data_IF_868169670337
#
_entry.id   IF_868169670337
#
_cell.length_a   1.000
_cell.length_b   1.000
_cell.length_c   1.000
_cell.angle_alpha   90.00
_cell.angle_beta   90.00
_cell.angle_gamma   90.00
#
_symmetry.space_group_name_H-M   'P 1'
#
loop_
_entity.id
_entity.type
_entity.pdbx_description
1 polymer ?
#
# COMPACT_ATOMS: atom_id res chain seq x y z
N UNK A 1 6.93 -61.10 29.74
CA UNK A 1 5.11 -60.59 29.46
C UNK A 1 6.16 -58.79 29.67
N UNK A 2 5.90 -58.32 28.13
CA UNK A 2 6.35 -57.03 28.03
C UNK A 2 5.78 -56.15 27.81
N UNK A 3 4.81 -55.32 28.45
CA UNK A 3 3.50 -54.17 27.86
C UNK A 3 4.76 -53.39 27.12
N UNK A 4 4.56 -53.14 25.82
CA UNK A 4 5.00 -51.96 24.99
C UNK A 4 3.65 -50.85 25.26
N UNK A 5 4.16 -49.63 25.77
CA UNK A 5 2.91 -48.53 26.25
C UNK A 5 2.82 -47.62 25.02
N UNK A 6 2.42 -47.85 23.47
CA UNK A 6 2.28 -47.05 22.83
C UNK A 6 2.11 -45.74 22.64
N UNK A 7 2.43 -44.62 23.26
CA UNK A 7 2.18 -43.81 23.59
C UNK A 7 1.71 -42.60 21.70
N UNK A 8 1.15 -42.79 21.82
CA UNK A 8 0.39 -42.39 20.38
C UNK A 8 0.54 -40.55 20.41
N UNK A 9 1.48 -39.71 20.07
CA UNK A 9 1.74 -38.07 19.90
C UNK A 9 0.36 -37.49 18.73
N UNK A 10 -0.60 -37.44 19.29
CA UNK A 10 -1.70 -36.30 18.13
C UNK A 10 -0.60 -34.62 17.89
N UNK A 11 -0.14 -34.82 16.99
CA UNK A 11 0.34 -33.43 16.41
C UNK A 11 -0.61 -32.68 15.93
N UNK A 12 -1.03 -32.08 16.73
CA UNK A 12 -2.15 -31.26 16.05
C UNK A 12 -1.58 -30.10 15.71
N UNK A 13 -1.57 -30.17 13.68
CA UNK A 13 -1.12 -29.23 13.31
C UNK A 13 -2.07 -27.85 13.24
N UNK A 14 -2.16 -27.10 14.07
CA UNK A 14 -2.78 -25.58 14.02
C UNK A 14 -2.77 -25.28 13.08
N UNK A 15 -3.49 -25.72 11.34
CA UNK A 15 -3.74 -24.93 10.32
C UNK A 15 -3.86 -23.26 10.98
N UNK A 16 -3.29 -22.27 10.93
CA UNK A 16 -3.43 -20.55 10.99
C UNK A 16 -4.56 -21.12 10.10
N UNK A 17 -5.87 -20.72 9.75
CA UNK A 17 -6.45 -20.25 8.34
C UNK A 17 -6.11 -19.09 8.94
N UNK A 18 -5.58 -18.78 7.50
CA UNK A 18 -4.97 -17.64 7.25
C UNK A 18 -5.97 -17.15 6.24
N UNK A 19 -6.43 -15.68 7.16
CA UNK A 19 -7.83 -14.81 6.72
C UNK A 19 -7.69 -15.23 5.06
N UNK A 20 -8.90 -15.16 4.68
CA UNK A 20 -9.08 -14.95 2.90
C UNK A 20 -8.56 -13.46 2.93
N UNK A 21 -7.86 -13.13 1.99
CA UNK A 21 -7.59 -11.98 1.52
C UNK A 21 -8.72 -11.82 0.38
N UNK A 22 -9.12 -9.96 0.49
CA UNK A 22 -9.78 -9.78 -0.49
C UNK A 22 -9.21 -10.11 -1.95
N UNK A 23 -10.28 -10.70 -3.11
CA UNK A 23 -9.36 -11.22 -4.12
C UNK A 23 -9.84 -10.26 -5.74
N UNK A 24 -11.47 -9.35 -4.73
CA UNK A 24 -11.58 -8.45 -5.75
C UNK A 24 -10.54 -7.52 -6.07
N UNK A 25 -10.27 -6.99 -7.92
CA UNK A 25 -10.04 -5.32 -7.50
C UNK A 25 -10.74 -4.13 -7.35
N UNK A 26 -9.99 -3.20 -7.06
CA UNK A 26 -10.69 -1.73 -6.17
C UNK A 26 -11.67 -1.15 -7.24
N UNK A 27 -12.49 -0.96 -7.25
CA UNK A 27 -13.60 -0.42 -8.15
C UNK A 27 -13.25 1.55 -7.85
N UNK A 28 -12.57 1.91 -6.83
CA UNK A 28 -12.73 3.23 -6.55
C UNK A 28 -11.45 3.82 -6.02
N UNK A 29 -10.67 4.25 -6.27
CA UNK A 29 -9.43 4.84 -5.56
C UNK A 29 -9.39 5.87 -4.67
N UNK A 30 -11.28 6.52 -4.29
CA UNK A 30 -11.26 7.76 -3.63
C UNK A 30 -11.49 6.69 -2.20
N UNK A 31 -11.95 5.53 -2.27
CA UNK A 31 -12.67 4.59 -1.12
C UNK A 31 -11.37 3.98 -0.20
N UNK A 32 -10.46 3.43 -1.26
CA UNK A 32 -8.93 3.39 -0.92
C UNK A 32 -7.93 4.20 -0.51
N UNK A 33 -8.20 5.43 -0.76
CA UNK A 33 -7.82 6.31 0.08
C UNK A 33 -8.44 7.00 1.51
N UNK A 34 -9.05 6.09 2.19
CA UNK A 34 -10.26 6.09 2.66
C UNK A 34 -10.83 7.48 2.87
N UNK A 35 -11.12 7.78 1.70
CA UNK A 35 -12.25 9.24 1.51
C UNK A 35 -11.12 10.31 1.88
N UNK A 36 -9.94 10.04 1.58
CA UNK A 36 -8.87 11.41 1.43
C UNK A 36 -8.67 11.47 3.33
N UNK A 37 -8.96 10.88 4.28
CA UNK A 37 -8.67 10.78 5.80
C UNK A 37 -7.21 10.33 6.02
N UNK A 38 -6.89 10.46 6.51
CA UNK A 38 -5.26 10.78 7.27
C UNK A 38 -4.31 10.68 6.08
N UNK A 39 -2.99 9.88 6.29
CA UNK A 39 -1.93 9.98 5.45
C UNK A 39 -2.00 8.93 4.92
N UNK A 40 -1.07 8.48 4.18
CA UNK A 40 -0.62 7.46 3.50
C UNK A 40 1.10 7.82 3.73
N UNK A 41 1.71 6.38 3.55
CA UNK A 41 3.31 6.44 3.64
C UNK A 41 3.74 5.07 2.69
N UNK A 42 4.25 5.60 1.54
CA UNK A 42 4.70 4.45 1.11
C UNK A 42 5.79 3.57 1.73
N UNK A 43 5.82 2.52 1.94
CA UNK A 43 6.25 1.26 2.54
C UNK A 43 6.81 0.35 1.63
N UNK A 44 6.89 -0.67 0.82
CA UNK A 44 7.61 -0.78 -0.48
C UNK A 44 7.23 -0.22 -2.04
N UNK A 45 8.76 -0.07 -3.01
CA UNK A 45 8.25 0.21 -4.31
C UNK A 45 9.58 -0.84 -5.28
N UNK A 46 8.38 -0.79 -6.30
CA UNK A 46 9.78 -1.66 -7.36
C UNK A 46 10.32 -0.43 -8.28
N UNK A 47 10.17 0.85 -8.43
CA UNK A 47 10.35 1.92 -8.64
C UNK A 47 11.61 2.22 -7.81
N UNK A 48 12.80 1.93 -8.51
CA UNK A 48 14.19 2.47 -7.88
C UNK A 48 14.71 3.41 -7.68
N UNK A 49 13.46 4.56 -7.80
CA UNK A 49 13.56 5.87 -7.88
C UNK A 49 12.70 6.63 -7.08
N UNK A 50 12.09 5.24 -6.37
CA UNK A 50 10.81 5.86 -5.36
C UNK A 50 11.78 7.09 -4.34
N UNK A 51 11.35 8.17 -3.33
CA UNK A 51 11.59 8.92 -2.82
C UNK A 51 11.53 8.24 -1.57
N UNK A 52 12.51 8.89 -0.56
CA UNK A 52 12.80 8.67 0.83
C UNK A 52 11.66 9.07 1.54
N UNK A 53 11.21 8.44 2.55
CA UNK A 53 9.59 8.83 3.78
C UNK A 53 8.94 9.44 2.29
N UNK A 54 8.15 8.55 1.60
CA UNK A 54 7.43 9.55 0.45
C UNK A 54 6.07 9.13 1.18
N UNK A 55 5.22 9.90 1.61
CA UNK A 55 4.11 10.67 2.02
C UNK A 55 3.17 11.34 1.55
N UNK A 56 1.92 10.32 1.17
CA UNK A 56 0.97 11.44 0.96
C UNK A 56 -0.70 11.83 1.80
N UNK A 57 -1.10 12.89 1.89
CA UNK A 57 -2.10 13.50 2.66
C UNK A 57 -3.01 14.74 1.83
N UNK A 58 -4.35 14.63 1.89
CA UNK A 58 -5.18 15.02 1.41
C UNK A 58 -5.31 16.52 2.63
N UNK A 59 -5.24 17.61 1.66
CA UNK A 59 -5.09 18.97 1.80
C UNK A 59 -7.00 19.60 2.03
N UNK A 60 -7.52 19.19 1.26
CA UNK A 60 -8.99 19.86 1.34
C UNK A 60 -9.87 18.44 1.19
N UNK A 61 -11.13 19.10 0.54
CA UNK A 61 -12.22 17.91 0.05
C UNK A 61 -12.27 17.51 -0.92
N UNK A 62 -12.90 16.32 -2.03
CA UNK A 62 -13.14 16.25 -3.08
C UNK A 62 -13.81 17.49 -3.91
N UNK A 63 -13.22 17.60 -4.99
CA UNK A 63 -14.05 18.24 -5.48
C UNK A 63 -14.24 17.91 -6.92
N UNK A 64 -15.96 17.42 -7.24
CA UNK A 64 -15.61 16.27 -8.26
C UNK A 64 -15.14 15.11 -8.57
N UNK A 65 -14.28 14.93 -9.60
CA UNK A 65 -13.09 14.18 -9.22
C UNK A 65 -11.69 14.51 -8.85
N UNK A 66 -11.42 15.57 -8.51
CA UNK A 66 -10.21 16.15 -7.85
C UNK A 66 -10.17 16.31 -5.78
N UNK A 67 -8.95 15.50 -5.95
CA UNK A 67 -8.70 15.54 -4.70
C UNK A 67 -7.24 16.16 -4.56
N UNK A 68 -7.17 17.42 -3.70
CA UNK A 68 -5.46 17.89 -3.26
C UNK A 68 -5.00 17.57 -2.71
N UNK A 69 -3.57 17.06 -2.71
CA UNK A 69 -2.58 16.42 -1.67
C UNK A 69 -1.33 17.03 -1.44
N UNK A 70 -0.93 16.78 -0.65
CA UNK A 70 0.14 17.05 -0.41
C UNK A 70 1.52 15.76 -0.06
N UNK A 71 2.61 16.08 -1.07
CA UNK A 71 3.04 15.06 -1.28
C UNK A 71 4.47 15.63 -0.29
N UNK A 72 5.08 14.42 0.95
CA UNK A 72 6.29 15.42 1.49
C UNK A 72 7.05 14.16 1.30
N UNK A 73 8.12 14.20 1.29
CA UNK A 73 9.43 13.11 1.28
C UNK A 73 10.67 13.91 1.90
N UNK A 74 11.76 12.88 2.13
CA UNK A 74 13.60 13.61 2.27
C UNK A 74 13.68 13.42 0.91
N UNK A 75 14.49 14.81 0.66
CA UNK A 75 16.13 14.87 -0.10
C UNK A 75 16.99 15.56 0.49
N UNK A 76 18.21 14.74 0.30
CA UNK A 76 19.11 14.92 0.97
C UNK A 76 19.09 15.43 2.14
N UNK A 77 18.49 14.41 2.84
CA UNK A 77 18.36 14.51 4.62
C UNK A 77 17.21 15.59 4.84
N UNK A 78 16.86 16.49 3.66
CA UNK A 78 15.74 17.80 4.31
C UNK A 78 14.22 16.78 3.47
N UNK A 79 13.31 17.63 4.65
CA UNK A 79 12.46 17.03 4.02
C UNK A 79 11.57 18.73 3.23
N UNK A 80 11.01 17.83 2.06
CA UNK A 80 10.42 18.49 0.97
C UNK A 80 8.61 18.06 1.40
N UNK A 81 8.47 19.24 0.61
CA UNK A 81 6.72 18.84 0.07
C UNK A 81 5.90 19.93 -0.76
N UNK A 82 5.42 19.04 -1.87
CA UNK A 82 5.08 19.53 -2.76
C UNK A 82 3.43 19.39 -3.15
N UNK A 83 2.44 20.48 -3.53
CA UNK A 83 1.10 19.99 -3.43
C UNK A 83 0.84 19.43 -4.95
N UNK A 84 0.27 18.44 -5.18
CA UNK A 84 -0.56 17.73 -6.46
C UNK A 84 -1.97 17.95 -6.26
N UNK A 85 -1.95 17.52 -7.99
CA UNK A 85 -4.18 17.87 -7.42
C UNK A 85 -4.12 15.89 -8.21
N UNK A 86 -4.68 15.14 -7.55
CA UNK A 86 -5.06 13.82 -8.04
C UNK A 86 -6.43 13.64 -8.41
N UNK A 87 -6.54 13.34 -9.91
CA UNK A 87 -7.55 13.37 -10.39
C UNK A 87 -8.08 12.14 -10.72
N UNK A 88 -9.26 11.30 -10.05
CA UNK A 88 -9.62 10.14 -9.56
C UNK A 88 -10.78 9.44 -10.94
N UNK A 89 -10.70 8.52 -11.21
CA UNK A 89 -11.88 7.80 -12.57
C UNK A 89 -11.97 6.56 -12.36
N UNK A 90 -12.43 5.77 -11.13
CA UNK A 90 -12.69 4.77 -10.69
C UNK A 90 -11.41 4.09 -10.20
N UNK A 91 -10.55 2.84 -10.28
CA UNK A 91 -9.35 2.92 -9.50
C UNK A 91 -8.04 3.37 -10.22
N UNK A 92 -8.63 4.57 -11.27
CA UNK A 92 -7.50 5.23 -11.79
C UNK A 92 -6.94 6.37 -11.08
N UNK A 93 -5.70 7.03 -11.06
CA UNK A 93 -5.39 8.19 -10.69
C UNK A 93 -4.35 8.60 -11.68
N UNK A 94 -4.63 9.98 -12.16
CA UNK A 94 -3.53 11.45 -12.02
C UNK A 94 -3.44 12.16 -11.56
N UNK A 95 -2.10 12.25 -11.21
CA UNK A 95 -1.78 13.06 -10.12
C UNK A 95 -0.95 14.05 -11.17
N UNK A 96 -1.20 15.20 -10.73
CA UNK A 96 -0.38 16.33 -11.05
C UNK A 96 0.45 17.51 -10.35
N UNK A 97 1.16 18.40 -10.89
CA UNK A 97 1.41 19.17 -9.93
C UNK A 97 2.28 20.25 -10.99
N UNK A 98 1.25 21.06 -11.79
CA UNK A 98 1.55 21.90 -12.67
C UNK A 98 2.29 21.45 -14.05
N UNK A 99 3.64 20.54 -13.74
CA UNK A 99 4.83 20.40 -14.41
C UNK A 99 4.45 19.02 -14.72
N UNK A 100 4.65 17.82 -14.01
CA UNK A 100 4.47 16.84 -14.12
C UNK A 100 3.21 15.99 -14.46
N UNK A 101 2.90 14.99 -14.80
CA UNK A 101 1.81 14.20 -14.68
C UNK A 101 2.11 12.78 -14.47
N UNK A 102 1.60 11.95 -13.30
CA UNK A 102 2.02 10.76 -12.73
C UNK A 102 0.66 9.86 -12.86
N UNK A 103 0.35 8.77 -13.48
CA UNK A 103 -0.44 7.91 -14.05
C UNK A 103 -0.17 6.75 -13.07
N UNK A 104 -1.53 6.31 -12.27
CA UNK A 104 -1.50 5.01 -11.52
C UNK A 104 -2.68 4.73 -11.36
N UNK A 105 -3.07 3.27 -10.78
CA UNK A 105 -4.21 1.93 -11.07
C UNK A 105 -3.86 1.63 -9.68
N UNK A 106 -4.99 1.65 -8.68
CA UNK A 106 -5.24 0.87 -7.24
C UNK A 106 -5.90 -0.41 -7.78
N UNK A 107 -4.32 -1.50 -7.79
CA UNK A 107 -4.95 -3.13 -8.00
C UNK A 107 -5.67 -3.73 -7.20
N UNK A 108 -5.22 -3.56 -5.66
CA UNK A 108 -5.40 -4.23 -4.52
C UNK A 108 -5.86 -3.43 -3.35
N UNK A 109 -6.67 -3.55 -2.64
CA UNK A 109 -7.08 -2.37 -1.52
C UNK A 109 -8.01 -3.70 -0.35
N UNK A 110 -7.71 -2.94 0.70
CA UNK A 110 -8.26 -3.96 1.86
C UNK A 110 -9.50 -3.51 1.95
N UNK A 111 -10.43 -4.11 3.25
CA UNK A 111 -11.84 -3.53 3.53
C UNK A 111 -11.72 -2.30 4.36
N UNK A 112 -10.79 -2.41 5.26
CA UNK A 112 -10.35 -1.28 6.25
C UNK A 112 -9.94 -0.10 5.35
N UNK A 113 -9.14 0.08 3.99
CA UNK A 113 -8.70 0.58 3.10
C UNK A 113 -7.03 0.99 4.25
N UNK A 114 -6.45 0.49 5.00
CA UNK A 114 -5.47 0.94 6.00
C UNK A 114 -4.02 1.05 5.26
N UNK A 115 -4.20 -0.02 3.95
CA UNK A 115 -3.56 -0.09 3.02
C UNK A 115 -3.74 -0.66 1.55
N UNK A 116 -3.07 0.22 0.27
CA UNK A 116 -3.41 -0.85 -1.03
C UNK A 116 -1.79 -0.64 -1.82
N UNK A 117 -2.27 -1.39 -2.68
CA UNK A 117 -1.30 -1.66 -3.62
C UNK A 117 -1.46 -1.18 -5.08
N UNK A 118 -1.04 -0.32 -5.43
CA UNK A 118 -0.95 0.78 -7.06
C UNK A 118 -0.14 -0.02 -7.77
N UNK A 119 0.00 0.42 -9.10
CA UNK A 119 0.36 0.05 -10.11
C UNK A 119 0.64 1.33 -11.28
N UNK A 120 1.91 2.12 -11.42
CA UNK A 120 2.60 2.74 -11.92
C UNK A 120 2.28 3.04 -13.46
N UNK A 121 2.78 3.57 -14.56
CA UNK A 121 2.41 3.61 -15.40
C UNK A 121 3.55 2.96 -15.97
N UNK A 122 4.66 3.11 -15.52
CA UNK A 122 5.95 2.59 -16.17
C UNK A 122 6.13 0.87 -15.66
N UNK A 123 4.95 0.50 -15.17
CA UNK A 123 4.87 -0.83 -14.38
C UNK A 123 5.26 -1.17 -13.51
N UNK A 124 6.17 -0.06 -12.85
CA UNK A 124 6.26 -0.77 -11.50
C UNK A 124 5.10 -0.64 -9.81
N UNK A 125 5.08 -1.23 -9.08
CA UNK A 125 4.68 -1.06 -8.07
C UNK A 125 4.68 -0.44 -6.61
N UNK A 126 3.82 -0.03 -6.33
CA UNK A 126 3.86 0.86 -5.04
C UNK A 126 2.83 -0.07 -3.72
N UNK A 127 3.39 -0.02 -2.57
CA UNK A 127 2.58 -0.80 -1.56
C UNK A 127 2.41 0.61 -0.53
N UNK A 128 1.43 0.99 -0.28
CA UNK A 128 0.84 2.98 0.64
C UNK A 128 0.44 1.56 1.81
N UNK A 129 0.39 2.21 2.86
CA UNK A 129 -0.17 2.38 4.36
C UNK A 129 -0.44 3.72 5.09
N UNK A 130 -1.80 3.32 5.75
CA UNK A 130 -2.08 4.52 6.73
C UNK A 130 -0.89 4.92 7.93
N UNK A 131 -0.53 6.36 7.94
CA UNK A 131 0.79 6.19 8.89
C UNK A 131 -0.26 6.15 10.33
N UNK A 132 -1.18 5.88 10.96
CA UNK A 132 -1.70 6.02 11.77
C UNK A 132 -1.40 4.54 12.07
N UNK A 133 -1.05 3.28 11.32
CA UNK A 133 -1.03 2.44 11.25
C UNK A 133 -2.01 1.67 10.76
N UNK A 134 -2.75 0.23 10.68
CA UNK A 134 -3.46 -0.46 10.48
C UNK A 134 -3.70 -1.80 11.06
N UNK A 135 -4.86 -2.74 10.98
CA UNK A 135 -5.18 -3.95 11.48
C UNK A 135 -4.02 -5.01 10.75
N UNK A 136 -3.09 -6.08 11.70
CA UNK A 136 -2.29 -6.63 11.07
C UNK A 136 -2.40 -7.38 10.28
N UNK A 137 -3.56 -8.46 10.10
CA UNK A 137 -4.29 -8.89 8.85
C UNK A 137 -4.35 -8.32 7.93
N UNK A 138 -4.80 -6.90 7.63
CA UNK A 138 -4.55 -6.36 6.47
C UNK A 138 -3.43 -5.83 5.93
N UNK A 139 -2.30 -5.59 6.39
CA UNK A 139 -1.25 -5.13 6.29
C UNK A 139 -0.32 -6.61 5.62
N UNK A 140 -0.60 -8.23 6.32
CA UNK A 140 -0.58 -8.56 5.74
C UNK A 140 -1.07 -9.23 4.54
N UNK A 141 -2.10 -9.12 4.31
CA UNK A 141 -2.95 -9.06 2.63
C UNK A 141 -2.53 -8.21 1.73
N UNK A 142 -2.46 -6.87 2.10
CA UNK A 142 -1.42 -6.21 1.21
C UNK A 142 0.02 -6.23 0.46
N UNK A 143 0.68 -7.26 1.92
CA UNK A 143 2.05 -7.40 1.86
C UNK A 143 1.66 -8.93 0.96
N UNK A 144 1.26 -9.84 1.11
CA UNK A 144 1.04 -11.06 0.31
C UNK A 144 0.33 -10.49 -0.76
N UNK A 145 -0.45 -9.47 -1.29
CA UNK A 145 -0.80 -9.13 -3.06
C UNK A 145 0.36 -8.12 -3.51
N UNK A 146 1.11 -7.61 -2.65
CA UNK A 146 2.31 -6.94 -3.44
C UNK A 146 3.68 -7.87 -4.24
N UNK A 147 3.91 -9.02 -3.24
CA UNK A 147 4.87 -9.80 -3.18
C UNK A 147 4.14 -10.85 -4.20
N UNK A 148 3.31 -10.85 -4.49
CA UNK A 148 2.39 -11.77 -5.85
C UNK A 148 2.85 -10.87 -7.09
N UNK A 149 2.45 -9.93 -6.99
CA UNK A 149 2.77 -8.86 -8.15
C UNK A 149 3.83 -8.44 -8.79
N UNK A 150 4.91 -8.42 -7.58
CA UNK A 150 6.45 -7.79 -7.70
C UNK A 150 7.20 -9.21 -7.67
N UNK A 151 6.83 -10.87 -8.07
CA UNK A 151 7.91 -11.42 -7.92
C UNK A 151 9.04 -11.59 -8.60
N UNK A 152 10.37 -11.50 -8.07
CA UNK A 152 11.36 -11.59 -8.83
C UNK A 152 12.17 -10.28 -9.48
N UNK A 153 11.26 -9.22 -9.15
CA UNK A 153 11.45 -7.65 -8.70
C UNK A 153 12.33 -7.07 -7.87
N UNK A 154 13.41 -6.70 -8.14
CA UNK A 154 14.43 -5.77 -7.05
C UNK A 154 12.90 -4.74 -6.14
N UNK A 155 13.18 -4.81 -4.53
CA UNK A 155 11.89 -3.96 -3.98
C UNK A 155 12.91 -3.03 -2.56
N UNK A 156 12.34 -1.17 -3.22
CA UNK A 156 13.28 -0.83 -1.75
C UNK A 156 11.61 -0.30 -1.16
N UNK A 157 12.32 -0.23 0.08
CA UNK A 157 11.63 0.16 1.32
C UNK A 157 12.00 1.69 1.76
N UNK A 158 11.03 2.70 1.18
CA UNK A 158 11.11 4.35 1.15
C UNK A 158 11.34 4.26 2.68
N UNK A 159 10.90 3.71 3.52
CA UNK A 159 10.24 4.51 4.81
C UNK A 159 12.05 3.80 6.25
N UNK A 160 12.87 3.09 5.63
CA UNK A 160 14.10 2.39 5.87
C UNK A 160 14.93 3.77 6.00
N UNK A 161 14.34 5.09 5.67
CA UNK A 161 15.58 5.87 5.37
C UNK A 161 15.51 6.52 6.46
N UNK A 162 15.51 6.61 7.86
CA UNK A 162 15.48 7.69 8.68
C UNK A 162 14.33 8.81 8.67
N UNK A 163 13.09 8.11 8.64
CA UNK A 163 12.04 9.20 8.68
C UNK A 163 11.57 9.40 10.11
#
# INVERSE_FOLDING_TARGET
MMLVLATVILSFSASTALADCPTGKPTDAYVAFNEGQGAYILVKSTDLDARDCLKGSATGKKEGNKVPVMMAFKNEGQWVSLPWTFTLDGPKVTATDGQRTLKREVVYDVASHHCHVEKLASGAYEMWMLEAGGLEVDIECCNKKYDELTSGQVVIRPQDKDC
#
